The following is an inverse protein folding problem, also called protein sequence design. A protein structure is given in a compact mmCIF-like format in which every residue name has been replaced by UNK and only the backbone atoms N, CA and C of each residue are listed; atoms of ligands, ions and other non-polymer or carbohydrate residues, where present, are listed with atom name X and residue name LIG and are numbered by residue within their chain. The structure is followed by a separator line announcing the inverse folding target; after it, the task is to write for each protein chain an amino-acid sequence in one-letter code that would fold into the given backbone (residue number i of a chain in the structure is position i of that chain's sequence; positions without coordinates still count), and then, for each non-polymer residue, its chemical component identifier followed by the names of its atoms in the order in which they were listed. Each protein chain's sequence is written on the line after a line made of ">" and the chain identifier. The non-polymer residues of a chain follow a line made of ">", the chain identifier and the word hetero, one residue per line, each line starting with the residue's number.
data_IF_889264153824
#
_entry.id   IF_889264153824
#
_cell.length_a   1.000
_cell.length_b   1.000
_cell.length_c   1.000
_cell.angle_alpha   90.00
_cell.angle_beta   90.00
_cell.angle_gamma   90.00
#
_symmetry.space_group_name_H-M   'P 1'
#
loop_
_entity.id
_entity.type
_entity.pdbx_description
1 polymer ?
#
# COMPACT_ATOMS: atom_id res chain seq x y z
N UNK A 1 3.10 1.64 -21.49
CA UNK A 1 4.03 0.93 -20.34
C UNK A 1 3.06 1.10 -19.18
N UNK A 2 2.67 0.90 -18.01
CA UNK A 2 2.57 1.66 -16.71
C UNK A 2 3.60 1.17 -16.23
N UNK A 3 3.81 2.08 -14.80
CA UNK A 3 4.85 2.00 -14.01
C UNK A 3 4.15 0.72 -12.46
N UNK A 4 5.79 0.01 -12.36
CA UNK A 4 5.27 -0.91 -11.33
C UNK A 4 5.01 -0.65 -10.29
N UNK A 5 4.25 -1.40 -9.71
CA UNK A 5 3.58 -1.04 -7.90
C UNK A 5 3.84 -2.34 -7.36
N UNK A 6 3.77 -1.87 -6.30
CA UNK A 6 4.47 -2.80 -4.57
C UNK A 6 3.73 -4.11 -4.60
N UNK A 7 3.62 -5.50 -4.52
CA UNK A 7 2.74 -6.71 -4.60
C UNK A 7 2.62 -6.96 -2.90
N UNK A 8 4.08 -6.36 -2.13
CA UNK A 8 3.55 -7.40 -0.87
C UNK A 8 3.18 -6.33 0.41
N UNK A 9 1.73 -5.59 -0.44
CA UNK A 9 0.89 -4.60 0.53
C UNK A 9 0.01 -6.30 1.13
N UNK A 10 -0.16 -6.37 2.05
CA UNK A 10 -0.88 -7.58 2.84
C UNK A 10 -2.49 -6.74 3.21
N UNK A 11 -3.10 -7.79 3.47
CA UNK A 11 -4.74 -6.61 3.71
C UNK A 11 -4.08 -5.80 5.47
N UNK A 12 -3.87 -6.35 6.21
CA UNK A 12 -3.19 -6.89 7.51
C UNK A 12 -1.92 -5.46 7.68
N UNK A 13 -1.40 -5.24 6.60
CA UNK A 13 -0.21 -4.36 6.39
C UNK A 13 -0.19 -3.35 7.61
N UNK A 14 0.36 -3.07 8.48
CA UNK A 14 0.42 -1.79 9.35
C UNK A 14 0.68 -0.41 8.52
N UNK A 15 -0.04 0.56 9.06
CA UNK A 15 0.20 1.80 8.11
C UNK A 15 0.86 2.69 9.04
N UNK A 16 1.59 3.24 8.92
CA UNK A 16 2.29 4.54 9.77
C UNK A 16 1.68 6.08 8.78
N UNK A 17 0.67 7.04 9.27
CA UNK A 17 0.35 7.89 8.59
C UNK A 17 0.12 7.56 7.17
N UNK A 18 0.40 8.19 6.18
CA UNK A 18 0.36 7.44 4.59
C UNK A 18 1.22 6.32 3.91
N UNK A 19 2.02 5.79 5.14
CA UNK A 19 3.00 4.52 4.35
C UNK A 19 2.80 3.59 5.00
N UNK A 20 2.96 2.37 4.02
CA UNK A 20 3.15 1.24 4.99
C UNK A 20 3.62 0.73 5.48
N UNK A 21 4.00 0.02 6.77
CA UNK A 21 5.01 -0.29 7.31
C UNK A 21 5.20 -2.06 7.14
N UNK A 22 6.39 -2.03 6.42
CA UNK A 22 6.22 -2.89 5.80
C UNK A 22 7.72 -3.97 6.38
N UNK A 23 7.38 -5.32 6.50
CA UNK A 23 8.49 -6.02 7.19
C UNK A 23 9.80 -6.04 6.04
N UNK A 24 10.93 -6.19 7.03
CA UNK A 24 11.98 -6.10 6.36
C UNK A 24 13.38 -7.07 6.73
N UNK A 25 14.01 -6.97 5.96
CA UNK A 25 15.35 -8.63 6.46
C UNK A 25 16.27 -7.64 6.53
N UNK A 26 16.57 -7.05 7.99
CA UNK A 26 17.36 -5.97 8.59
C UNK A 26 17.92 -6.59 9.85
N UNK A 27 19.05 -6.78 10.23
CA UNK A 27 19.78 -6.96 11.42
C UNK A 27 20.02 -5.93 12.15
N UNK A 28 19.40 -3.93 11.80
CA UNK A 28 19.40 -3.28 12.77
C UNK A 28 18.23 -3.33 12.91
N UNK A 29 18.36 -2.27 14.39
CA UNK A 29 16.99 -2.13 15.46
C UNK A 29 16.43 -0.84 14.05
N UNK A 30 15.05 -1.64 14.52
CA UNK A 30 13.95 -0.26 13.54
C UNK A 30 12.22 -0.88 13.84
N UNK A 31 11.67 -0.30 13.64
CA UNK A 31 10.60 -0.12 14.17
C UNK A 31 9.35 -1.19 12.94
N UNK A 32 10.33 -1.54 12.21
CA UNK A 32 9.73 -2.61 11.17
C UNK A 32 9.76 -4.05 11.40
N UNK A 33 8.76 -4.68 11.75
CA UNK A 33 8.86 -6.17 11.54
C UNK A 33 9.35 -7.01 10.86
N UNK A 34 10.13 -8.03 11.50
CA UNK A 34 10.91 -8.61 11.07
C UNK A 34 10.64 -9.54 9.84
N UNK A 35 10.76 -9.61 8.64
CA UNK A 35 10.26 -10.68 7.31
C UNK A 35 10.92 -11.60 7.31
N UNK A 36 10.13 -12.85 7.25
CA UNK A 36 9.90 -14.08 7.37
C UNK A 36 10.72 -14.78 5.75
N UNK A 37 10.07 -14.22 4.72
CA UNK A 37 10.30 -14.54 3.58
C UNK A 37 11.46 -14.03 2.99
N UNK A 38 12.00 -14.61 1.37
CA UNK A 38 13.48 -14.56 1.03
C UNK A 38 13.40 -13.18 0.37
N UNK A 39 12.10 -12.63 0.35
CA UNK A 39 12.15 -11.23 -0.38
C UNK A 39 11.70 -9.86 0.28
N UNK A 40 11.79 -8.70 0.77
CA UNK A 40 10.96 -7.72 1.38
C UNK A 40 11.43 -6.33 0.28
N UNK A 41 10.61 -5.54 0.75
CA UNK A 41 10.22 -4.00 0.09
C UNK A 41 11.66 -2.97 -0.42
N UNK A 42 12.87 -3.76 -0.03
CA UNK A 42 13.84 -3.17 -0.66
C UNK A 42 14.35 -3.89 -1.69
N UNK A 43 14.14 -4.90 -1.37
CA UNK A 43 14.88 -5.79 -2.74
C UNK A 43 13.69 -5.41 -4.17
N UNK A 44 12.36 -5.36 -3.41
CA UNK A 44 11.59 -5.33 -4.68
C UNK A 44 11.90 -3.99 -5.39
N UNK A 45 11.99 -2.69 -4.44
CA UNK A 45 12.33 -1.66 -5.33
C UNK A 45 13.72 -1.34 -5.80
N UNK A 46 14.22 -1.55 -5.63
CA UNK A 46 15.73 -2.24 -6.16
C UNK A 46 15.22 -2.53 -7.95
N UNK A 47 14.98 -3.98 -7.63
CA UNK A 47 14.12 -4.46 -9.00
C UNK A 47 13.74 -4.36 -9.31
N UNK A 48 12.71 -2.83 -9.43
CA UNK A 48 11.57 -1.96 -9.88
C UNK A 48 13.06 -0.93 -9.97
N UNK A 49 13.52 -0.15 -9.49
CA UNK A 49 14.00 1.26 -9.61
C UNK A 49 14.57 1.26 -11.11
N UNK A 50 15.09 0.68 -11.72
CA UNK A 50 15.62 0.66 -13.17
C UNK A 50 14.52 0.56 -13.98
N UNK A 51 13.42 0.07 -14.05
CA UNK A 51 12.53 0.05 -15.04
C UNK A 51 11.52 1.61 -14.58
N UNK A 52 11.42 2.13 -12.99
CA UNK A 52 10.04 2.97 -12.63
C UNK A 52 11.32 4.12 -12.66
N UNK A 53 12.01 5.04 -12.97
CA UNK A 53 12.93 5.80 -13.22
C UNK A 53 12.49 6.32 -14.20
N UNK A 54 11.87 5.72 -15.26
CA UNK A 54 12.02 6.73 -16.65
C UNK A 54 10.27 6.87 -16.51
N UNK A 55 9.41 6.96 -15.60
CA UNK A 55 8.25 7.30 -16.03
C UNK A 55 8.00 8.78 -15.05
N UNK A 56 7.80 10.03 -16.00
CA UNK A 56 7.66 10.80 -14.99
C UNK A 56 6.36 11.11 -14.49
N UNK A 57 5.60 10.08 -14.32
CA UNK A 57 3.68 10.22 -13.61
C UNK A 57 4.10 8.81 -12.49
N UNK A 58 3.98 8.72 -11.44
CA UNK A 58 3.27 7.46 -10.81
C UNK A 58 2.14 7.68 -9.96
N UNK A 59 1.43 6.17 -10.01
CA UNK A 59 0.09 6.40 -9.22
C UNK A 59 0.34 5.65 -8.00
N UNK A 60 -0.32 6.65 -7.19
CA UNK A 60 -0.07 6.25 -5.84
C UNK A 60 -1.51 5.11 -5.60
N UNK A 61 -0.83 3.56 -5.38
CA UNK A 61 -1.70 2.74 -4.56
C UNK A 61 -2.21 1.94 -3.74
N UNK A 62 -1.99 3.06 -2.90
CA UNK A 62 -2.25 2.98 -1.17
C UNK A 62 -3.78 1.72 -0.80
N UNK A 63 -3.73 0.25 -1.13
CA UNK A 63 -4.74 -0.83 -1.03
C UNK A 63 -6.03 -0.07 0.06
N UNK A 64 -5.22 0.15 1.15
CA UNK A 64 -6.01 0.32 2.42
C UNK A 64 -6.48 1.86 2.63
N UNK A 65 -6.44 3.03 1.81
CA UNK A 65 -7.09 3.92 1.62
C UNK A 65 -8.10 3.77 0.85
N UNK A 66 -8.01 3.52 -0.67
CA UNK A 66 -9.21 3.34 -1.21
C UNK A 66 -10.04 2.46 -1.29
N UNK A 67 -10.11 1.63 -0.56
CA UNK A 67 -10.83 0.46 -0.22
C UNK A 67 -11.86 1.10 1.06
N UNK A 68 -10.52 1.54 2.37
CA UNK A 68 -11.69 2.09 3.49
C UNK A 68 -12.40 3.87 2.93
N UNK A 69 -11.99 4.48 2.26
CA UNK A 69 -12.46 5.15 1.61
C UNK A 69 -13.86 5.22 0.80
N UNK A 70 -13.70 3.83 -0.06
CA UNK A 70 -14.72 2.93 -0.85
C UNK A 70 -16.36 2.89 0.09
N UNK A 71 -15.33 1.73 0.74
CA UNK A 71 -16.51 1.23 2.43
C UNK A 71 -17.24 2.21 2.82
N UNK A 72 -16.33 3.10 3.00
CA UNK A 72 -16.78 4.53 3.98
C UNK A 72 -18.00 6.16 3.13
N UNK A 73 -17.58 5.91 1.94
CA UNK A 73 -18.58 6.33 0.75
C UNK A 73 -19.72 5.58 0.80
N UNK A 74 -19.52 4.33 0.04
CA UNK A 74 -20.63 3.24 0.13
C UNK A 74 -21.85 3.08 1.58
N UNK A 75 -21.34 3.03 2.83
CA UNK A 75 -22.00 3.85 4.03
C UNK A 75 -22.21 4.93 4.23
N UNK A 76 -22.02 5.67 3.48
CA UNK A 76 -22.52 7.31 3.25
C UNK A 76 -23.92 7.28 2.44
N UNK A 77 -23.69 6.96 1.68
CA UNK A 77 -24.66 6.40 0.09
C UNK A 77 -26.14 5.56 0.65
N UNK A 78 -25.68 4.84 1.19
CA UNK A 78 -26.57 3.92 1.93
C UNK A 78 -27.68 4.66 2.86
N UNK A 79 -27.06 5.27 4.04
CA UNK A 79 -27.99 5.94 4.67
C UNK A 79 -28.28 7.26 4.20
N UNK A 80 -28.24 7.93 3.23
CA UNK A 80 -27.85 8.95 2.61
C UNK A 80 -29.68 8.32 2.12
N UNK A 81 -29.90 7.13 1.37
CA UNK A 81 -30.73 6.88 0.80
C UNK A 81 -32.35 6.33 1.56
N UNK A 82 -32.14 6.27 2.95
CA UNK A 82 -32.51 5.73 3.99
C UNK A 82 -33.75 7.01 4.86
N UNK A 83 -33.69 8.44 4.13
CA UNK A 83 -34.48 9.46 4.88
C UNK A 83 -35.14 9.74 3.48
N UNK A 84 -35.01 9.49 2.45
CA UNK A 84 -35.81 9.94 1.20
C UNK A 84 -37.32 8.82 0.88
N UNK A 85 -38.07 8.41 2.08
CA UNK A 85 -39.26 8.25 1.60
C UNK A 85 -39.94 8.83 3.39
#
# INVERSE_FOLDING_TARGET
>A
MPAYHSSLMDADTKLVGNMALLPLKTQFKGPAPKETKDTDIIDEAIYYFKANVFFKNYEIKVRRMTVAWNRAVRHVSEKGNQHRF
#
